data_IF_003197747762
#
_entry.id   IF_003197747762
#
_cell.length_a   1.000
_cell.length_b   1.000
_cell.length_c   1.000
_cell.angle_alpha   90.00
_cell.angle_beta   90.00
_cell.angle_gamma   90.00
#
_symmetry.space_group_name_H-M   'P 1'
#
loop_
_entity.id
_entity.type
_entity.pdbx_description
1 polymer ?
#
# COMPACT_ATOMS: atom_id res chain seq x y z
N UNK A 1 15.40 -35.32 -22.25
CA UNK A 1 15.57 -33.79 -22.67
C UNK A 1 14.01 -33.06 -22.11
N UNK A 2 14.07 -32.54 -21.19
CA UNK A 2 12.93 -31.90 -20.91
C UNK A 2 12.96 -30.53 -20.77
N UNK A 3 11.86 -30.28 -22.02
CA UNK A 3 11.74 -28.87 -22.43
C UNK A 3 11.88 -27.39 -21.68
N UNK A 4 12.56 -26.48 -21.22
CA UNK A 4 12.37 -25.52 -20.25
C UNK A 4 11.24 -24.78 -20.77
N UNK A 5 10.32 -24.47 -20.68
CA UNK A 5 9.46 -23.23 -20.82
C UNK A 5 9.24 -21.85 -19.45
N UNK A 6 10.07 -20.98 -20.47
CA UNK A 6 10.30 -19.59 -20.19
C UNK A 6 9.49 -18.89 -20.06
N UNK A 7 8.86 -18.61 -18.30
CA UNK A 7 7.56 -17.85 -18.20
C UNK A 7 7.55 -16.46 -18.71
N UNK A 8 6.33 -16.08 -19.63
CA UNK A 8 6.38 -14.63 -20.00
C UNK A 8 6.34 -13.35 -19.09
N UNK A 9 7.17 -12.62 -19.64
CA UNK A 9 6.92 -11.01 -19.06
C UNK A 9 6.08 -10.45 -18.99
N UNK A 10 5.16 -10.22 -17.48
CA UNK A 10 4.59 -9.25 -17.15
C UNK A 10 4.56 -8.24 -17.63
N UNK A 11 3.96 -7.24 -18.59
CA UNK A 11 4.17 -5.93 -18.86
C UNK A 11 2.96 -5.09 -17.91
N UNK A 12 3.79 -4.43 -16.84
CA UNK A 12 3.07 -3.82 -16.16
C UNK A 12 2.13 -2.51 -17.89
N UNK A 13 0.89 -2.98 -17.67
CA UNK A 13 0.35 -1.24 -18.11
C UNK A 13 0.18 -0.09 -17.07
N UNK A 14 1.17 0.71 -17.37
CA UNK A 14 0.89 2.01 -16.66
C UNK A 14 -0.73 2.39 -16.99
N UNK A 15 -1.70 2.62 -16.65
CA UNK A 15 -3.00 3.03 -16.85
C UNK A 15 -2.57 4.42 -16.40
N UNK A 16 -2.56 5.48 -17.94
CA UNK A 16 -2.64 6.72 -17.55
C UNK A 16 -3.87 7.90 -17.24
N UNK A 17 -3.48 8.33 -15.40
CA UNK A 17 -4.48 8.91 -14.82
C UNK A 17 -4.73 9.74 -15.55
N UNK A 18 -6.15 9.02 -16.28
CA UNK A 18 -6.77 10.57 -16.87
C UNK A 18 -8.35 10.56 -15.74
N UNK A 19 -8.19 11.75 -15.56
CA UNK A 19 -9.54 12.29 -14.86
C UNK A 19 -10.94 12.85 -16.00
N UNK A 20 -11.86 12.63 -15.63
CA UNK A 20 -13.04 13.49 -16.07
C UNK A 20 -13.54 14.69 -15.87
N UNK A 21 -13.87 15.73 -16.38
CA UNK A 21 -14.60 16.71 -16.46
C UNK A 21 -14.32 18.16 -15.58
N UNK A 22 -13.06 19.06 -16.07
CA UNK A 22 -13.64 20.22 -15.34
C UNK A 22 -13.04 21.32 -16.46
N UNK A 23 -13.08 22.63 -16.50
CA UNK A 23 -13.06 23.56 -17.81
C UNK A 23 -11.93 23.71 -17.58
N UNK A 24 -11.18 23.61 -18.30
CA UNK A 24 -9.51 23.65 -18.41
C UNK A 24 -9.20 25.04 -18.56
N UNK A 25 -8.76 25.41 -17.52
CA UNK A 25 -7.95 27.16 -17.86
C UNK A 25 -6.70 27.12 -19.05
N UNK A 26 -6.42 28.22 -19.87
CA UNK A 26 -5.86 28.06 -21.08
C UNK A 26 -4.46 28.05 -20.55
N UNK A 27 -3.28 26.69 -20.55
CA UNK A 27 -2.09 27.07 -20.41
C UNK A 27 -1.31 27.18 -21.61
N UNK A 28 -0.24 28.59 -21.50
CA UNK A 28 -0.08 28.89 -22.79
C UNK A 28 1.59 28.60 -22.75
N UNK A 29 2.04 27.71 -21.72
CA UNK A 29 3.19 27.73 -21.60
C UNK A 29 3.50 25.97 -21.89
N UNK A 30 4.40 25.30 -22.60
CA UNK A 30 4.55 24.31 -22.77
C UNK A 30 4.73 23.33 -20.62
N UNK A 31 3.87 23.14 -20.20
CA UNK A 31 4.05 22.91 -19.27
C UNK A 31 4.21 21.89 -18.94
N UNK A 32 5.26 20.84 -18.54
CA UNK A 32 5.60 19.71 -18.34
C UNK A 32 4.84 19.68 -16.75
N UNK A 33 4.61 18.03 -15.94
CA UNK A 33 4.21 17.82 -14.85
C UNK A 33 5.02 16.08 -14.88
N UNK A 34 5.64 16.23 -13.16
CA UNK A 34 6.35 15.27 -12.61
C UNK A 34 4.94 14.51 -12.23
N UNK A 35 5.02 13.76 -12.33
CA UNK A 35 3.74 12.25 -11.43
C UNK A 35 4.23 11.48 -10.50
N UNK A 36 3.94 11.70 -8.97
CA UNK A 36 4.11 10.58 -8.22
C UNK A 36 3.49 10.11 -7.89
N UNK A 37 3.90 8.44 -7.78
CA UNK A 37 3.10 7.05 -7.39
C UNK A 37 3.98 7.35 -6.08
N UNK A 38 3.52 6.37 -4.80
CA UNK A 38 3.91 6.27 -3.78
C UNK A 38 3.61 4.78 -3.12
N UNK A 39 4.84 4.19 -2.69
CA UNK A 39 4.69 2.76 -2.45
C UNK A 39 5.07 2.87 -0.47
N UNK A 40 4.36 1.91 -0.04
CA UNK A 40 4.92 1.86 1.33
C UNK A 40 5.42 0.49 1.36
N UNK A 41 7.16 0.67 2.11
CA UNK A 41 7.50 -0.28 2.24
C UNK A 41 6.84 -0.96 3.90
N UNK A 42 6.26 -2.37 3.24
CA UNK A 42 5.33 -3.72 3.82
C UNK A 42 6.21 -4.72 4.88
N UNK A 43 7.37 -4.40 4.93
CA UNK A 43 8.19 -5.34 5.63
C UNK A 43 8.43 -5.45 7.03
N UNK A 44 8.70 -6.05 7.50
CA UNK A 44 8.74 -6.17 9.19
C UNK A 44 9.60 -4.88 10.04
N UNK A 45 10.93 -4.90 9.17
CA UNK A 45 11.82 -3.82 9.46
C UNK A 45 11.49 -2.54 8.38
N UNK A 46 10.17 -1.86 8.05
CA UNK A 46 9.87 -0.79 7.02
C UNK A 46 10.95 0.19 7.58
N UNK A 47 11.08 0.77 8.71
CA UNK A 47 11.44 1.64 9.09
C UNK A 47 13.08 2.10 9.21
N UNK A 48 13.47 0.82 8.83
CA UNK A 48 15.27 0.65 8.55
C UNK A 48 15.63 1.21 7.69
N UNK A 49 14.70 1.60 6.64
CA UNK A 49 15.54 1.62 5.39
C UNK A 49 14.89 1.21 4.50
N UNK A 50 14.64 1.04 2.70
CA UNK A 50 14.51 0.04 1.67
C UNK A 50 15.73 -0.31 1.54
N UNK A 51 15.67 -2.05 1.59
CA UNK A 51 16.60 -2.96 0.82
C UNK A 51 16.44 -3.40 -0.41
N UNK A 52 16.88 -3.84 -1.17
CA UNK A 52 16.72 -4.78 -2.68
C UNK A 52 15.80 -6.13 -1.85
N UNK A 53 14.48 -5.91 -2.61
CA UNK A 53 13.73 -7.04 -2.40
C UNK A 53 12.82 -6.60 -1.30
N UNK A 54 12.70 -5.87 -0.68
CA UNK A 54 12.32 -5.57 0.18
C UNK A 54 10.39 -5.51 -0.80
N UNK A 55 8.95 -6.02 0.14
CA UNK A 55 8.18 -5.72 -0.48
C UNK A 55 7.38 -4.56 -0.43
N UNK A 56 7.26 -4.09 -1.50
CA UNK A 56 6.08 -2.42 -0.98
C UNK A 56 4.63 -2.79 -2.01
N UNK A 57 3.73 -1.58 -1.14
CA UNK A 57 2.44 -1.74 -1.71
C UNK A 57 2.28 -0.60 -2.19
N UNK A 58 1.73 -0.39 -3.20
CA UNK A 58 1.38 0.90 -3.85
C UNK A 58 0.09 1.58 -2.91
N UNK A 59 0.11 3.02 -3.08
CA UNK A 59 -0.91 3.45 -2.17
C UNK A 59 -1.86 4.02 -3.56
N UNK A 60 -2.93 3.99 -3.13
CA UNK A 60 -4.13 3.83 -3.23
C UNK A 60 -5.60 4.96 -3.04
N UNK A 61 -6.13 5.58 -3.76
CA UNK A 61 -7.51 6.09 -3.53
C UNK A 61 -8.42 5.16 -2.55
N UNK A 62 -8.40 6.30 -1.89
CA UNK A 62 -10.15 5.81 -1.51
C UNK A 62 -11.19 4.60 -2.09
N UNK A 63 -11.21 5.27 -3.55
CA UNK A 63 -11.80 4.08 -4.61
C UNK A 63 -11.30 3.25 -5.02
N UNK A 64 -9.66 2.68 -4.59
CA UNK A 64 -8.69 1.49 -4.86
C UNK A 64 -8.01 1.79 -6.24
N UNK A 65 -8.30 3.13 -6.36
CA UNK A 65 -7.22 3.47 -8.12
C UNK A 65 -5.95 3.90 -7.34
N UNK A 66 -5.04 3.52 -8.14
CA UNK A 66 -3.34 3.93 -7.67
C UNK A 66 -3.23 5.87 -7.54
N UNK A 67 -2.75 6.01 -6.67
CA UNK A 67 -2.71 7.83 -6.05
C UNK A 67 -1.52 7.79 -6.76
N UNK A 68 -1.83 8.77 -7.50
CA UNK A 68 -0.82 9.56 -8.53
C UNK A 68 -1.20 11.22 -8.27
N UNK A 69 -0.07 11.19 -7.67
CA UNK A 69 0.62 13.10 -7.27
C UNK A 69 0.66 13.99 -8.52
N UNK A 70 -0.03 15.06 -8.28
CA UNK A 70 0.84 15.47 -10.16
C UNK A 70 1.39 17.25 -9.26
N UNK A 71 2.45 17.06 -9.62
CA UNK A 71 3.70 18.95 -9.40
C UNK A 71 3.84 19.22 -10.88
N UNK A 72 3.37 20.41 -10.81
CA UNK A 72 3.65 21.02 -12.48
C UNK A 72 5.06 21.77 -12.20
N UNK A 73 5.97 21.97 -13.70
CA UNK A 73 7.46 22.07 -13.61
C UNK A 73 8.09 23.65 -13.19
N UNK A 74 6.58 24.22 -12.74
CA UNK A 74 6.75 25.65 -12.46
C UNK A 74 7.23 25.47 -10.51
N UNK A 75 6.58 24.47 -10.39
CA UNK A 75 6.87 23.66 -8.51
C UNK A 75 8.34 23.30 -8.00
N UNK A 76 8.35 22.32 -9.22
CA UNK A 76 9.63 21.46 -9.03
C UNK A 76 10.39 21.31 -10.34
N UNK A 77 11.53 21.86 -9.85
CA UNK A 77 12.46 20.88 -11.71
C UNK A 77 13.11 19.77 -11.64
N UNK A 78 13.22 18.85 -10.55
CA UNK A 78 13.45 18.15 -10.55
C UNK A 78 13.32 16.34 -9.72
N UNK A 79 13.04 15.33 -10.23
CA UNK A 79 12.89 14.29 -9.47
C UNK A 79 12.64 13.95 -8.09
N UNK A 80 14.02 14.17 -7.37
CA UNK A 80 13.96 14.37 -5.74
C UNK A 80 13.56 15.81 -5.61
N UNK A 81 12.78 17.05 -5.89
CA UNK A 81 12.23 17.86 -5.21
C UNK A 81 10.65 17.19 -5.55
N UNK A 82 10.24 16.80 -6.58
CA UNK A 82 9.21 16.08 -6.81
C UNK A 82 8.57 15.10 -5.51
N UNK A 83 9.74 14.55 -5.07
CA UNK A 83 9.74 13.63 -4.22
C UNK A 83 9.69 13.99 -2.75
N UNK A 84 10.30 15.03 -2.25
CA UNK A 84 10.16 15.87 -1.38
C UNK A 84 8.36 16.60 -1.08
N UNK A 85 8.19 17.19 -2.40
CA UNK A 85 6.94 17.43 -1.78
C UNK A 85 6.18 16.60 -1.84
N UNK A 86 5.85 15.59 -2.48
CA UNK A 86 5.25 14.08 -2.53
C UNK A 86 5.52 14.20 -1.15
N UNK A 87 6.57 13.71 -0.19
CA UNK A 87 6.70 13.49 1.44
C UNK A 87 6.01 14.19 1.83
N UNK A 88 5.59 15.88 2.06
CA UNK A 88 5.26 16.30 2.79
C UNK A 88 3.64 16.47 1.99
N UNK A 89 2.98 15.84 1.16
CA UNK A 89 1.82 15.36 1.07
C UNK A 89 1.39 14.42 1.53
N UNK A 90 2.35 13.49 1.01
CA UNK A 90 2.44 12.18 2.55
C UNK A 90 2.28 12.06 4.06
N UNK A 91 2.72 13.12 4.58
CA UNK A 91 2.96 13.06 5.72
C UNK A 91 1.60 14.50 6.06
N UNK A 92 0.87 14.68 5.33
CA UNK A 92 -0.62 15.38 5.18
C UNK A 92 -0.63 17.06 5.67
N UNK A 93 0.68 17.75 4.91
CA UNK A 93 0.81 19.15 5.07
C UNK A 93 0.80 19.60 4.25
N UNK A 94 0.08 19.30 2.97
CA UNK A 94 -1.00 20.16 2.18
C UNK A 94 -1.50 19.02 1.12
N UNK A 95 -1.66 19.49 -0.21
CA UNK A 95 -1.86 18.84 -1.23
C UNK A 95 -0.81 18.83 -2.28
N UNK A 96 -1.26 18.05 -3.32
CA UNK A 96 -0.42 18.25 -4.55
C UNK A 96 -0.82 19.48 -6.07
N UNK A 97 -0.60 19.76 -6.72
CA UNK A 97 -0.74 20.91 -7.66
C UNK A 97 -2.58 20.45 -8.12
N UNK A 98 -2.83 19.66 -7.91
CA UNK A 98 -4.38 19.16 -8.67
C UNK A 98 -5.30 18.94 -7.44
N UNK A 99 -4.87 19.25 -5.92
CA UNK A 99 -6.04 19.52 -5.17
C UNK A 99 -5.99 18.36 -4.41
N UNK A 100 -5.38 17.06 -5.06
CA UNK A 100 -5.48 15.81 -4.24
C UNK A 100 -4.44 15.67 -2.86
N UNK A 101 -5.21 15.45 -2.03
CA UNK A 101 -4.71 15.33 -0.87
C UNK A 101 -4.29 13.44 -0.52
N UNK A 102 -3.32 13.47 0.55
CA UNK A 102 -3.10 11.87 1.04
C UNK A 102 -4.35 11.50 1.52
N UNK A 103 -4.58 10.15 1.52
CA UNK A 103 -5.72 9.49 1.67
C UNK A 103 -5.37 9.06 3.58
N UNK A 104 -6.64 9.50 3.95
CA UNK A 104 -6.48 9.63 5.26
C UNK A 104 -6.28 8.01 6.24
N UNK A 105 -6.72 7.19 5.56
CA UNK A 105 -6.41 5.91 5.71
C UNK A 105 -5.22 5.14 5.48
N UNK A 106 -4.19 5.80 4.70
CA UNK A 106 -2.54 5.38 4.30
C UNK A 106 -2.23 5.79 5.40
N UNK A 107 -0.93 5.47 6.31
CA UNK A 107 0.00 5.77 7.16
C UNK A 107 0.59 7.23 6.06
N UNK A 108 1.08 7.57 6.94
CA UNK A 108 2.02 8.91 6.73
C UNK A 108 3.31 8.23 6.09
N UNK A 109 3.84 8.72 5.21
CA UNK A 109 5.55 8.39 3.99
C UNK A 109 6.26 8.36 5.56
N UNK A 110 7.06 7.51 5.05
CA UNK A 110 8.12 6.68 6.49
C UNK A 110 9.85 6.52 5.78
N UNK A 111 10.63 6.74 6.55
CA UNK A 111 11.66 6.25 6.70
C UNK A 111 11.55 4.45 5.59
N UNK A 112 12.32 4.44 4.71
CA UNK A 112 11.87 3.04 3.79
C UNK A 112 10.49 3.17 2.83
N UNK A 113 10.19 3.90 3.02
CA UNK A 113 8.83 4.01 1.56
C UNK A 113 9.85 4.16 0.75
N UNK A 114 9.10 4.14 -0.65
CA UNK A 114 9.41 4.52 -1.84
C UNK A 114 8.55 5.32 -3.02
N UNK A 115 9.31 6.15 -3.65
CA UNK A 115 8.49 7.16 -4.45
C UNK A 115 8.97 6.85 -5.72
N UNK A 116 8.30 6.44 -6.85
CA UNK A 116 8.30 6.69 -7.93
C UNK A 116 7.97 8.03 -8.97
N UNK A 117 8.57 8.24 -9.34
CA UNK A 117 8.89 9.92 -10.01
C UNK A 117 9.00 9.65 -11.25
N UNK A 118 7.91 9.88 -12.27
CA UNK A 118 7.55 9.80 -13.34
C UNK A 118 8.02 11.52 -14.18
N UNK A 119 8.86 12.06 -15.13
CA UNK A 119 9.22 13.37 -15.46
C UNK A 119 8.14 13.44 -16.70
N UNK A 120 8.49 14.93 -17.22
CA UNK A 120 7.29 14.97 -18.24
C UNK A 120 7.37 14.56 -19.40
N UNK A 121 9.06 14.04 -19.58
CA UNK A 121 9.66 13.24 -20.72
C UNK A 121 9.10 11.73 -20.63
N UNK A 122 8.61 11.62 -19.58
CA UNK A 122 8.20 10.18 -18.88
C UNK A 122 9.19 8.84 -18.58
N UNK A 123 10.42 9.58 -18.09
CA UNK A 123 11.47 9.25 -17.40
C UNK A 123 11.00 8.86 -15.73
N UNK A 124 11.21 7.37 -15.63
CA UNK A 124 10.68 7.18 -14.12
C UNK A 124 12.06 7.45 -13.30
N UNK A 125 12.19 7.47 -12.06
CA UNK A 125 13.31 7.50 -11.39
C UNK A 125 12.54 6.66 -9.56
N UNK A 126 13.46 5.96 -9.27
CA UNK A 126 12.45 5.54 -7.75
C UNK A 126 13.45 5.78 -6.94
N UNK A 127 12.81 6.73 -5.71
CA UNK A 127 13.41 7.26 -5.06
C UNK A 127 12.86 6.37 -3.18
N UNK A 128 14.11 6.19 -2.45
CA UNK A 128 13.63 5.61 -1.12
C UNK A 128 13.56 7.08 -0.25
N UNK A 129 12.48 7.16 0.73
CA UNK A 129 12.45 7.79 2.28
C UNK A 129 13.92 7.91 2.80
N UNK A 130 14.58 8.41 3.33
CA UNK A 130 15.68 8.40 4.27
C UNK A 130 15.59 9.18 5.05
N UNK A 131 16.79 9.31 6.27
CA UNK A 131 17.12 10.15 7.05
C UNK A 131 17.34 11.59 7.00
N UNK A 132 17.93 12.19 5.49
CA UNK A 132 18.39 12.82 5.05
C UNK A 132 17.29 13.21 3.41
N UNK A 133 16.30 13.10 3.44
CA UNK A 133 15.04 12.99 2.68
C UNK A 133 15.01 11.81 1.47
N UNK A 134 15.79 11.75 0.27
CA UNK A 134 15.42 10.56 -0.35
C UNK A 134 16.42 10.26 -1.61
N UNK A 135 16.54 9.11 -1.59
CA UNK A 135 18.03 8.64 -1.96
C UNK A 135 16.93 7.80 -3.31
N UNK A 136 18.41 7.89 -4.45
CA UNK A 136 17.54 6.82 -5.75
C UNK A 136 18.26 5.79 -5.05
N UNK A 137 16.94 4.23 -5.59
CA UNK A 137 17.14 2.97 -5.68
C UNK A 137 16.64 2.65 -7.08
N UNK A 138 17.12 0.92 -7.35
CA UNK A 138 16.50 0.79 -8.37
C UNK A 138 15.03 0.25 -8.31
N UNK A 139 14.09 0.24 -9.45
CA UNK A 139 13.15 -0.16 -9.52
C UNK A 139 12.84 -1.09 -8.80
N UNK A 140 11.62 -1.15 -7.24
CA UNK A 140 11.37 -2.32 -6.56
C UNK A 140 11.05 -3.48 -7.59
N UNK A 141 11.21 -5.26 -7.17
CA UNK A 141 10.80 -6.33 -7.13
C UNK A 141 9.78 -6.64 -7.18
N UNK A 142 10.08 -6.56 -6.09
CA UNK A 142 8.35 -7.11 -5.40
C UNK A 142 7.33 -5.95 -4.84
N UNK A 143 6.16 -6.49 -5.65
CA UNK A 143 4.95 -5.21 -5.35
C UNK A 143 3.93 -6.51 -4.49
N UNK A 144 3.44 -5.38 -3.70
CA UNK A 144 1.84 -6.43 -3.42
C UNK A 144 0.79 -5.03 -3.45
N UNK A 145 -0.40 -5.46 -3.15
CA UNK A 145 -1.51 -4.71 -2.89
C UNK A 145 -1.92 -3.98 -1.78
N UNK A 146 -1.75 -2.80 -1.56
CA UNK A 146 -1.77 -2.11 -0.30
C UNK A 146 -2.88 -2.51 0.79
N UNK A 147 -4.31 -2.65 0.34
CA UNK A 147 -5.51 -3.27 0.77
C UNK A 147 -5.10 -4.89 1.87
N UNK A 148 -3.81 -5.46 1.36
CA UNK A 148 -3.92 -6.67 1.60
C UNK A 148 -2.75 -6.67 2.76
N UNK A 149 -1.98 -5.38 3.45
CA UNK A 149 -1.36 -5.17 4.10
C UNK A 149 -1.72 -4.07 5.24
N UNK A 150 -1.64 -4.79 6.23
CA UNK A 150 -2.21 -3.95 7.94
C UNK A 150 -1.50 -3.00 8.16
N UNK A 151 -0.15 -3.44 8.55
CA UNK A 151 0.97 -2.30 8.59
C UNK A 151 1.18 -1.16 7.52
N UNK A 152 0.91 -1.09 6.48
CA UNK A 152 1.04 -0.76 5.23
C UNK A 152 -0.04 0.98 5.17
N UNK A 153 -1.31 0.53 6.14
CA UNK A 153 -2.67 1.33 6.14
C UNK A 153 -2.54 1.66 7.43
N UNK A 154 -3.63 3.04 7.82
CA UNK A 154 -3.87 3.19 9.31
C UNK A 154 -5.29 2.72 9.07
N UNK A 155 -5.76 1.43 8.47
CA UNK A 155 -6.91 0.95 8.66
C UNK A 155 -6.60 0.02 10.19
N UNK A 156 -7.52 0.06 10.80
CA UNK A 156 -7.13 -0.76 12.30
C UNK A 156 -7.74 -2.35 11.56
N UNK A 157 -6.83 -2.87 11.63
CA UNK A 157 -6.66 -4.44 11.42
C UNK A 157 -6.93 -4.99 12.47
N UNK A 158 -7.55 -6.24 12.88
CA UNK A 158 -8.30 -6.89 14.06
C UNK A 158 -8.03 -8.32 13.58
N UNK A 159 -7.30 -9.01 13.93
CA UNK A 159 -7.37 -10.57 14.04
C UNK A 159 -8.49 -10.77 14.74
N UNK A 160 -9.50 -11.60 14.39
CA UNK A 160 -11.21 -12.57 15.15
C UNK A 160 -10.21 -13.37 15.82
N UNK A 161 -10.29 -13.13 16.80
CA UNK A 161 -9.48 -14.09 17.97
C UNK A 161 -10.68 -14.08 19.40
N UNK A 162 -12.20 -14.84 18.87
CA UNK A 162 -13.23 -14.57 19.64
C UNK A 162 -13.05 -15.46 20.94
N UNK A 163 -11.84 -16.42 21.30
CA UNK A 163 -11.64 -16.74 22.62
C UNK A 163 -10.57 -15.71 23.76
N UNK A 164 -10.25 -14.84 23.16
CA UNK A 164 -9.62 -13.60 23.45
C UNK A 164 -10.56 -12.38 23.39
N UNK A 165 -11.31 -11.96 24.71
CA UNK A 165 -11.68 -10.72 24.31
C UNK A 165 -10.80 -9.46 24.55
N UNK A 166 -9.37 -10.15 25.13
CA UNK A 166 -8.80 -8.38 24.80
C UNK A 166 -8.48 -7.77 23.65
N UNK A 167 -8.14 -8.96 22.12
CA UNK A 167 -8.42 -8.82 21.05
C UNK A 167 -10.14 -8.47 20.26
N UNK A 168 -10.95 -9.45 20.95
CA UNK A 168 -12.01 -9.29 20.25
C UNK A 168 -12.55 -7.62 20.92
N UNK A 169 -12.45 -6.94 22.27
CA UNK A 169 -13.32 -5.84 22.57
C UNK A 169 -12.87 -5.37 21.64
N UNK A 170 -11.73 -4.70 21.45
CA UNK A 170 -11.51 -3.46 20.30
C UNK A 170 -12.31 -3.42 18.97
N UNK A 171 -12.15 -5.01 18.34
CA UNK A 171 -12.48 -5.00 17.03
C UNK A 171 -14.42 -4.54 17.11
N UNK A 172 -15.11 -5.25 18.43
CA UNK A 172 -16.31 -4.49 18.40
C UNK A 172 -16.42 -3.57 18.68
N UNK A 173 -16.00 -2.94 19.85
CA UNK A 173 -16.14 -1.20 19.70
C UNK A 173 -15.70 -0.70 18.53
N UNK A 174 -14.72 -0.97 17.28
CA UNK A 174 -14.33 -0.31 16.33
C UNK A 174 -15.65 -0.47 14.83
N UNK A 175 -16.33 -2.07 14.88
CA UNK A 175 -17.66 -2.23 14.01
C UNK A 175 -18.88 -1.34 14.59
N UNK A 176 -19.10 -1.22 15.65
CA UNK A 176 -20.14 -0.40 16.60
C UNK A 176 -19.97 0.84 16.29
N UNK A 177 -18.74 1.09 16.55
CA UNK A 177 -18.49 2.88 16.25
C UNK A 177 -19.24 3.25 14.67
N UNK A 178 -18.51 1.65 13.62
CA UNK A 178 -18.76 2.31 12.47
C UNK A 178 -20.16 2.05 12.03
N UNK A 179 -21.21 1.74 13.11
CA UNK A 179 -22.60 1.30 12.47
C UNK A 179 -22.11 0.24 11.32
N UNK A 180 -21.51 -0.39 11.62
CA UNK A 180 -21.67 -2.09 10.81
C UNK A 180 -22.50 -2.56 11.30
N UNK A 181 -23.13 -3.78 10.49
CA UNK A 181 -24.28 -4.96 10.83
C UNK A 181 -23.74 -6.07 11.17
N UNK A 182 -23.35 -6.80 12.26
CA UNK A 182 -22.29 -7.68 12.03
C UNK A 182 -23.17 -8.56 13.27
N UNK A 183 -23.18 -10.16 12.83
CA UNK A 183 -23.66 -11.03 13.79
C UNK A 183 -23.04 -12.05 13.80
N UNK A 184 -23.04 -12.57 14.94
CA UNK A 184 -22.26 -14.12 15.50
C UNK A 184 -23.14 -14.99 15.67
N UNK A 185 -22.80 -15.90 14.09
CA UNK A 185 -23.68 -16.81 13.86
C UNK A 185 -24.05 -18.19 14.67
N UNK A 186 -23.31 -18.16 15.84
CA UNK A 186 -23.36 -19.55 17.07
C UNK A 186 -23.62 -18.84 18.22
N UNK A 187 -24.49 -20.07 18.51
CA UNK A 187 -24.96 -20.15 19.77
C UNK A 187 -23.81 -21.25 20.54
N UNK A 188 -24.03 -21.54 21.71
CA UNK A 188 -23.05 -22.82 22.42
C UNK A 188 -22.47 -24.15 22.03
N UNK A 189 -21.38 -23.93 20.82
CA UNK A 189 -21.00 -25.26 20.30
C UNK A 189 -19.76 -24.55 18.53
N UNK A 190 -18.72 -24.62 18.87
CA UNK A 190 -18.05 -24.77 17.77
C UNK A 190 -17.49 -23.86 16.84
N UNK A 191 -18.32 -23.29 16.65
CA UNK A 191 -17.69 -22.11 15.45
C UNK A 191 -18.16 -20.77 15.63
N UNK A 192 -17.32 -19.70 16.36
CA UNK A 192 -17.49 -18.30 16.78
C UNK A 192 -16.80 -17.63 15.29
N UNK A 193 -17.34 -17.68 14.37
CA UNK A 193 -17.43 -16.82 12.98
C UNK A 193 -17.88 -15.64 13.51
N UNK A 194 -17.95 -14.39 13.11
CA UNK A 194 -18.39 -13.34 12.92
C UNK A 194 -18.58 -12.95 11.36
N UNK A 195 -19.88 -12.73 11.57
CA UNK A 195 -20.11 -12.40 10.06
C UNK A 195 -20.71 -11.00 9.87
N UNK A 196 -20.44 -10.17 8.75
CA UNK A 196 -20.60 -8.66 8.74
C UNK A 196 -21.58 -8.33 7.64
N UNK A 197 -22.46 -7.95 7.78
CA UNK A 197 -23.06 -7.60 6.85
C UNK A 197 -22.79 -6.30 6.05
N UNK A 198 -22.35 -6.08 5.26
CA UNK A 198 -22.37 -4.93 4.32
C UNK A 198 -22.66 -4.59 3.33
N UNK A 199 -22.87 -3.41 2.46
CA UNK A 199 -23.71 -2.95 1.86
C UNK A 199 -23.69 -3.77 0.35
N UNK A 200 -23.05 -4.51 -0.10
CA UNK A 200 -22.48 -5.03 -1.42
C UNK A 200 -22.03 -6.62 -1.08
N UNK A 201 -22.42 -7.25 0.48
CA UNK A 201 -21.79 -8.69 0.73
C UNK A 201 -21.82 -9.06 2.08
N UNK A 202 -22.32 -10.18 2.56
CA UNK A 202 -21.97 -10.89 3.84
C UNK A 202 -20.52 -11.37 4.11
N UNK A 203 -19.90 -10.85 4.80
CA UNK A 203 -18.80 -11.33 4.79
C UNK A 203 -18.29 -11.88 6.46
N UNK A 204 -17.28 -13.68 5.77
CA UNK A 204 -17.48 -14.32 6.80
C UNK A 204 -15.98 -14.66 7.60
N UNK A 205 -15.56 -14.14 8.77
CA UNK A 205 -14.56 -14.25 9.01
C UNK A 205 -14.33 -15.17 10.29
N UNK A 206 -13.26 -16.36 10.09
CA UNK A 206 -13.61 -17.26 10.80
C UNK A 206 -11.99 -16.88 12.22
N UNK A 207 -12.78 -17.76 13.44
CA UNK A 207 -11.12 -17.51 14.32
C UNK A 207 -9.74 -17.75 13.56
N UNK A 208 -8.59 -16.52 13.35
CA UNK A 208 -7.19 -16.11 12.79
C UNK A 208 -7.68 -15.53 11.67
N UNK A 209 -8.54 -14.98 11.16
CA UNK A 209 -8.70 -14.48 9.81
C UNK A 209 -8.79 -12.57 10.55
N UNK A 210 -8.07 -12.17 9.40
CA UNK A 210 -7.74 -10.46 9.82
C UNK A 210 -9.40 -9.73 9.14
N UNK A 211 -10.00 -8.86 9.56
CA UNK A 211 -11.06 -7.91 9.58
C UNK A 211 -10.04 -7.08 9.14
N UNK A 212 -10.09 -5.92 8.31
CA UNK A 212 -9.50 -4.96 7.97
C UNK A 212 -10.53 -3.72 7.36
N UNK A 213 -10.63 -2.34 8.72
CA UNK A 213 -11.52 -1.57 8.40
C UNK A 213 -10.97 -1.13 7.02
N UNK A 214 -11.74 -0.79 5.79
CA UNK A 214 -11.66 0.39 4.84
C UNK A 214 -12.47 1.43 4.54
N UNK A 215 -12.12 2.22 3.72
CA UNK A 215 -12.59 3.89 3.97
C UNK A 215 -14.10 3.79 4.26
N UNK A 216 -14.42 4.77 5.60
CA UNK A 216 -15.98 4.47 5.91
C UNK A 216 -16.32 3.64 6.52
N UNK A 217 -17.72 3.11 6.63
CA UNK A 217 -17.72 1.81 7.24
C UNK A 217 -17.68 -0.17 6.65
N UNK A 218 -16.75 0.53 5.67
CA UNK A 218 -16.99 -0.63 4.71
C UNK A 218 -15.42 -1.57 5.56
N UNK A 219 -15.33 -2.94 5.42
CA UNK A 219 -14.67 -4.20 6.16
C UNK A 219 -14.60 -5.09 5.19
N UNK A 220 -13.16 -5.73 5.17
CA UNK A 220 -12.42 -6.82 4.51
C UNK A 220 -12.30 -7.53 4.98
N UNK A 221 -12.33 -9.46 5.09
CA UNK A 221 -11.93 -10.28 5.59
C UNK A 221 -10.67 -10.33 4.33
N UNK A 222 -9.39 -11.17 5.07
CA UNK A 222 -8.44 -11.42 4.87
C UNK A 222 -8.11 -12.70 5.47
N UNK A 223 -8.66 -14.14 4.91
CA UNK A 223 -8.23 -15.49 5.25
C UNK A 223 -6.78 -15.55 6.24
N UNK A 224 -6.60 -16.15 7.35
CA UNK A 224 -5.37 -16.58 7.59
C UNK A 224 -4.69 -17.52 6.68
N UNK A 225 -5.15 -18.06 5.84
CA UNK A 225 -4.19 -19.14 4.75
C UNK A 225 -4.14 -18.17 3.71
N UNK A 226 -4.78 -17.41 3.71
CA UNK A 226 -4.62 -16.12 2.01
C UNK A 226 -2.52 -15.37 2.76
N UNK A 227 -2.58 -15.37 3.87
CA UNK A 227 -1.44 -14.57 4.38
C UNK A 227 -0.22 -15.85 4.50
N UNK A 228 -0.49 -16.75 5.10
CA UNK A 228 0.43 -18.18 5.06
C UNK A 228 0.73 -18.48 3.54
N UNK A 229 0.22 -18.56 2.33
CA UNK A 229 0.64 -19.06 1.12
C UNK A 229 1.20 -17.77 0.94
N UNK A 230 1.73 -16.62 0.90
CA UNK A 230 2.05 -15.41 1.22
C UNK A 230 3.05 -15.82 0.99
N UNK A 231 3.74 -16.04 2.84
CA UNK A 231 4.85 -16.40 3.70
C UNK A 231 5.64 -17.37 3.31
N UNK A 232 4.97 -18.22 2.31
CA UNK A 232 6.06 -19.61 1.80
C UNK A 232 6.28 -18.90 0.44
N UNK A 233 5.46 -18.20 -0.33
CA UNK A 233 6.24 -17.88 -1.62
C UNK A 233 7.29 -16.92 -1.31
N UNK A 234 7.93 -16.42 -0.58
CA UNK A 234 8.89 -15.45 -0.21
C UNK A 234 9.96 -15.89 -0.54
N UNK A 235 10.94 -15.99 -1.65
CA UNK A 235 12.19 -16.66 -1.95
C UNK A 235 13.18 -16.43 -1.19
N UNK A 236 13.54 -17.54 -0.85
CA UNK A 236 14.12 -17.84 0.41
C UNK A 236 15.88 -17.05 0.01
N UNK A 237 15.55 -15.76 1.19
CA UNK A 237 17.45 -15.13 0.93
C UNK A 237 18.34 -16.37 0.32
N UNK A 238 19.49 -16.03 -0.77
CA UNK A 238 20.23 -17.06 -0.88
C UNK A 238 21.03 -16.92 0.09
N UNK A 239 21.35 -17.84 0.76
CA UNK A 239 22.41 -17.62 1.70
C UNK A 239 23.79 -17.11 1.23
N UNK A 240 23.93 -16.34 2.00
CA UNK A 240 25.34 -15.41 1.74
C UNK A 240 26.70 -16.15 1.82
N UNK A 241 27.03 -16.45 1.28
CA UNK A 241 28.16 -17.35 0.90
C UNK A 241 29.24 -17.00 1.61
N UNK A 242 29.52 -17.47 2.75
CA UNK A 242 31.01 -17.18 3.53
C UNK A 242 31.78 -17.27 3.23
N UNK A 243 32.75 -16.11 2.58
CA UNK A 243 33.94 -15.99 1.52
C UNK A 243 34.77 -17.02 2.54
N UNK A 244 36.12 -17.54 1.46
CA UNK A 244 36.86 -18.24 2.47
C UNK A 244 37.70 -17.43 3.65
N UNK A 245 37.90 -17.51 4.94
CA UNK A 245 38.83 -17.21 5.73
C UNK A 245 39.95 -17.55 5.47
N UNK A 246 40.88 -16.82 4.50
CA UNK A 246 42.46 -16.68 4.56
C UNK A 246 43.01 -16.91 5.76
N UNK A 247 44.16 -17.72 6.12
CA UNK A 247 44.96 -17.65 6.77
C UNK A 247 46.16 -17.56 6.75
#
# INVERSE_FOLDING_TARGET
MPTHTQPDSITTVTAGCSHPGGPARPSTGRGGSYTVTAFVNVDPDCYDGYQEGHMVAEVTTSAGAPLCLVFDTGTVDRAQEAALVAYDVGNRQGSDDRGQYWPADVRSLSKGDVLAVTSPEGTTTYLSVDSLGCSEIPRPSAYTVLASVPSATCRRAFQWQPDDPTATGPLIGALLCDNADFRHPSGPGDTINLLLHTRGADLLARPGDWLVRAYGAIWHVISADTLATRRISAPATPARARGPRDR
#
